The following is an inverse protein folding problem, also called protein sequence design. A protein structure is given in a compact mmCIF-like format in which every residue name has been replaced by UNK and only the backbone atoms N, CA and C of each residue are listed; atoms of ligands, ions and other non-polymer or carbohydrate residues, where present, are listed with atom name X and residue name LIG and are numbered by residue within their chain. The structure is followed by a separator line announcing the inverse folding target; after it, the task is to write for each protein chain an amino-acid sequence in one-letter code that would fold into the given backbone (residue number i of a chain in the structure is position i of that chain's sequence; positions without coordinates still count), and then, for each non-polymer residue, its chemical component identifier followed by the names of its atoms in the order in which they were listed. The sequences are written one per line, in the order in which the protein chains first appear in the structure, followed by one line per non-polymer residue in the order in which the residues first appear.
data_IF_986570601575
#
_entry.id   IF_986570601575
#
_cell.length_a   1.000
_cell.length_b   1.000
_cell.length_c   1.000
_cell.angle_alpha   90.00
_cell.angle_beta   90.00
_cell.angle_gamma   90.00
#
_symmetry.space_group_name_H-M   'P 1'
#
loop_
_entity.id
_entity.type
_entity.pdbx_description
1 polymer ?
#
# COMPACT_ATOMS: atom_id res chain seq x y z
N UNK A 1 42.26 22.37 11.91
CA UNK A 1 41.50 20.65 12.11
C UNK A 1 40.28 20.91 11.45
N UNK A 2 39.16 20.45 10.23
CA UNK A 2 38.43 20.27 9.96
C UNK A 2 37.11 20.66 10.19
N UNK A 3 36.18 21.60 9.69
CA UNK A 3 35.27 20.88 8.47
C UNK A 3 34.53 19.96 8.55
N UNK A 4 33.38 19.49 8.91
CA UNK A 4 32.56 18.44 8.75
C UNK A 4 31.21 18.91 8.57
N UNK A 5 30.75 19.10 7.57
CA UNK A 5 29.46 19.01 6.84
C UNK A 5 28.53 17.55 6.72
N UNK A 6 27.71 17.75 7.74
CA UNK A 6 26.73 16.43 7.52
C UNK A 6 25.19 17.27 7.15
N UNK A 7 24.83 17.16 6.04
CA UNK A 7 23.76 17.14 5.42
C UNK A 7 22.71 16.61 5.83
N UNK A 8 21.98 17.43 6.87
CA UNK A 8 20.55 16.67 7.29
C UNK A 8 19.52 17.21 6.22
N UNK A 9 19.22 15.26 5.83
CA UNK A 9 18.15 15.17 4.52
C UNK A 9 16.89 15.67 4.18
N UNK A 10 16.86 16.32 3.12
CA UNK A 10 15.17 16.90 2.72
C UNK A 10 14.61 15.92 2.64
N UNK A 11 13.38 15.65 3.41
CA UNK A 11 12.29 14.83 3.05
C UNK A 11 11.25 16.00 3.25
N UNK A 12 10.56 17.03 2.53
CA UNK A 12 9.15 17.13 1.66
C UNK A 12 8.22 17.59 3.37
N UNK A 13 7.86 18.70 3.78
CA UNK A 13 7.34 19.62 3.98
C UNK A 13 6.14 19.19 2.94
N UNK A 14 4.80 19.05 3.99
CA UNK A 14 3.70 19.35 3.59
C UNK A 14 2.68 19.06 4.85
N UNK A 15 2.66 20.10 5.99
CA UNK A 15 1.46 20.57 6.59
C UNK A 15 0.49 21.20 6.40
N UNK A 16 -0.81 20.45 6.06
CA UNK A 16 -1.98 21.18 6.51
C UNK A 16 -2.93 21.13 4.84
N UNK A 17 -4.64 21.34 5.07
CA UNK A 17 -5.45 20.84 5.53
C UNK A 17 -6.56 20.34 4.47
N UNK A 18 -6.81 19.14 4.27
CA UNK A 18 -8.80 19.00 3.83
C UNK A 18 -9.61 17.79 4.05
N UNK A 19 -10.51 18.36 5.14
CA UNK A 19 -11.21 17.46 4.82
C UNK A 19 -12.44 18.24 3.86
N UNK A 20 -12.25 17.30 2.50
CA UNK A 20 -12.51 17.44 1.17
C UNK A 20 -12.70 16.15 0.77
N UNK A 21 -13.66 15.30 0.29
CA UNK A 21 -13.62 13.84 -0.24
C UNK A 21 -12.23 12.27 -0.19
N UNK A 22 -12.89 12.07 1.01
CA UNK A 22 -11.95 10.51 1.27
C UNK A 22 -12.61 9.94 0.24
N UNK A 23 -12.41 10.06 -1.08
CA UNK A 23 -12.41 8.88 -2.27
C UNK A 23 -12.33 7.51 -1.77
N UNK A 24 -12.98 6.55 -1.25
CA UNK A 24 -12.20 5.75 -0.20
C UNK A 24 -11.80 4.84 -1.37
N UNK A 25 -10.16 5.08 -1.47
CA UNK A 25 -9.29 4.14 -2.02
C UNK A 25 -9.25 2.60 -1.45
N UNK A 26 -10.12 1.94 -2.38
CA UNK A 26 -10.09 0.49 -2.51
C UNK A 26 -8.90 -0.38 -2.87
N UNK A 27 -8.34 -1.19 -2.56
CA UNK A 27 -7.41 -1.88 -3.50
C UNK A 27 -8.11 -3.77 -3.66
N UNK A 28 -8.31 -3.30 -5.17
CA UNK A 28 -8.98 -4.93 -5.22
C UNK A 28 -8.01 -5.75 -5.64
N UNK A 29 -7.73 -7.05 -5.13
CA UNK A 29 -6.91 -8.26 -5.21
C UNK A 29 -7.27 -8.86 -6.25
N UNK A 30 -6.63 -8.66 -7.91
CA UNK A 30 -6.89 -9.49 -8.85
C UNK A 30 -6.64 -11.21 -8.17
N UNK A 31 -5.43 -11.58 -7.77
CA UNK A 31 -5.27 -12.96 -6.94
C UNK A 31 -3.80 -12.72 -7.42
N UNK A 32 -3.02 -14.20 -6.98
CA UNK A 32 -1.91 -14.63 -7.53
C UNK A 32 -1.17 -14.29 -8.65
N UNK A 33 -0.82 -13.73 -9.14
CA UNK A 33 0.24 -13.75 -9.94
C UNK A 33 0.71 -14.90 -10.99
N UNK A 34 0.63 -15.23 -11.84
CA UNK A 34 0.82 -15.99 -12.72
C UNK A 34 1.71 -17.34 -12.41
N UNK A 35 2.16 -18.17 -11.80
CA UNK A 35 2.49 -19.46 -11.82
C UNK A 35 2.63 -19.23 -10.57
N UNK A 36 2.24 -18.47 -9.45
CA UNK A 36 2.17 -18.26 -7.63
C UNK A 36 1.21 -18.63 -7.64
N UNK A 37 0.93 -20.78 -7.33
CA UNK A 37 -0.67 -21.28 -6.79
C UNK A 37 -0.76 -21.09 -5.59
N UNK A 38 -0.17 -20.09 -4.78
CA UNK A 38 -1.06 -19.81 -3.62
C UNK A 38 -2.53 -19.08 -3.09
N UNK A 39 -3.49 -19.61 -2.65
CA UNK A 39 -4.74 -19.67 -2.77
C UNK A 39 -5.10 -18.48 -1.40
N UNK A 40 -4.31 -17.64 -1.00
CA UNK A 40 -4.52 -16.24 -0.35
C UNK A 40 -2.97 -15.81 0.14
N UNK A 41 -2.89 -14.63 0.15
CA UNK A 41 -1.92 -13.66 0.48
C UNK A 41 -1.89 -13.50 1.66
N UNK A 42 -1.01 -13.47 2.69
CA UNK A 42 -1.16 -13.23 3.75
C UNK A 42 -0.26 -12.17 4.39
N UNK A 43 -1.02 -10.87 4.12
CA UNK A 43 -0.37 -9.25 4.80
C UNK A 43 0.50 -9.22 6.23
N UNK A 44 -0.76 -9.93 6.95
CA UNK A 44 -0.20 -9.98 8.27
C UNK A 44 -0.77 -11.42 8.51
N UNK A 45 -0.46 -12.04 10.26
CA UNK A 45 -0.82 -13.01 10.69
C UNK A 45 -2.49 -13.32 10.66
N UNK A 46 -3.10 -11.93 10.57
CA UNK A 46 -4.79 -11.88 10.90
C UNK A 46 -5.37 -11.54 9.86
N UNK A 47 -4.51 -10.99 8.62
CA UNK A 47 -5.13 -10.54 7.55
C UNK A 47 -4.52 -11.37 6.13
N UNK A 48 -5.50 -12.55 5.90
CA UNK A 48 -5.37 -13.21 4.72
C UNK A 48 -6.08 -13.01 3.90
N UNK A 49 -5.87 -12.33 2.46
CA UNK A 49 -6.32 -11.26 1.73
C UNK A 49 -6.54 -13.02 0.58
N UNK A 50 -7.69 -12.46 0.16
CA UNK A 50 -7.60 -13.64 -1.26
C UNK A 50 -7.71 -12.97 -2.55
N UNK A 51 -7.55 -13.93 -3.63
CA UNK A 51 -8.25 -13.08 -4.91
C UNK A 51 -9.44 -12.99 -5.10
N UNK A 52 -9.80 -12.01 -5.82
CA UNK A 52 -10.84 -10.99 -6.17
C UNK A 52 -11.37 -10.29 -4.38
N UNK A 53 -10.87 -10.10 -3.36
CA UNK A 53 -10.97 -9.09 -2.67
C UNK A 53 -10.80 -7.82 -2.54
N UNK A 54 -11.67 -7.15 -1.54
CA UNK A 54 -11.61 -5.33 -1.89
C UNK A 54 -11.13 -5.38 -0.95
N UNK A 55 -9.63 -4.40 -0.42
CA UNK A 55 -9.41 -4.28 1.21
C UNK A 55 -9.18 -2.48 0.77
N UNK A 56 -10.24 -2.07 1.99
CA UNK A 56 -10.30 -0.33 1.91
C UNK A 56 -9.07 0.03 2.78
N UNK A 57 -8.56 1.27 1.81
CA UNK A 57 -7.28 2.07 2.44
C UNK A 57 -7.70 2.67 3.44
N UNK A 58 -6.98 3.05 4.69
CA UNK A 58 -7.52 3.28 5.77
C UNK A 58 -8.30 2.57 7.28
N UNK A 59 -8.83 1.23 6.39
CA UNK A 59 -9.95 0.86 6.89
C UNK A 59 -8.93 -1.02 7.69
N UNK A 60 -9.20 -1.31 6.47
CA UNK A 60 -8.35 -2.93 6.53
C UNK A 60 -6.67 -2.73 6.50
N UNK A 61 -6.32 -1.80 5.48
CA UNK A 61 -4.90 -1.57 5.12
C UNK A 61 -4.71 -0.21 5.14
N UNK A 62 -3.26 -0.09 5.29
CA UNK A 62 -2.90 1.56 5.91
C UNK A 62 -2.13 1.58 4.18
N UNK A 63 -2.38 3.02 3.90
CA UNK A 63 -1.69 3.24 2.82
C UNK A 63 0.10 2.66 2.06
N UNK A 64 0.82 2.50 3.35
CA UNK A 64 2.01 1.88 3.38
C UNK A 64 1.55 0.83 2.31
N UNK A 65 0.94 -0.09 3.55
CA UNK A 65 0.27 -1.41 2.98
C UNK A 65 -0.15 -1.70 1.27
N UNK A 66 -0.75 -0.59 1.07
CA UNK A 66 -1.59 -1.03 0.00
C UNK A 66 -0.43 -0.49 -1.56
N UNK A 67 0.70 0.24 -0.96
CA UNK A 67 1.81 0.28 -1.67
C UNK A 67 2.42 -0.82 -2.12
N UNK A 68 2.81 -1.56 -0.87
CA UNK A 68 3.61 -2.42 -0.98
C UNK A 68 2.92 -3.88 -1.59
N UNK A 69 1.83 -4.00 -1.37
CA UNK A 69 0.65 -4.83 -2.28
C UNK A 69 0.66 -4.17 -3.81
N UNK A 70 0.71 -3.19 -4.03
CA UNK A 70 0.58 -2.41 -5.61
C UNK A 70 2.08 -2.72 -6.43
N UNK A 71 3.32 -2.88 -5.62
CA UNK A 71 4.56 -3.28 -5.53
C UNK A 71 4.90 -4.45 -5.65
N UNK A 72 4.16 -5.30 -5.31
CA UNK A 72 4.27 -6.70 -5.25
C UNK A 72 3.98 -7.46 -6.48
N UNK A 73 4.99 -8.54 -6.68
CA UNK A 73 5.39 -9.18 -8.24
C UNK A 73 4.48 -10.51 -7.91
N UNK A 74 4.36 -10.95 -6.99
CA UNK A 74 3.73 -12.44 -6.59
C UNK A 74 2.25 -12.35 -6.98
N UNK A 75 1.81 -11.36 -6.83
CA UNK A 75 0.54 -11.09 -6.96
C UNK A 75 -0.22 -9.94 -7.49
N UNK A 76 -1.28 -9.70 -8.11
CA UNK A 76 -1.92 -8.41 -8.62
C UNK A 76 -2.77 -8.18 -7.97
N UNK A 77 -2.39 -6.70 -7.48
CA UNK A 77 -3.32 -5.69 -6.98
C UNK A 77 -3.54 -4.65 -7.92
N UNK A 78 -4.84 -3.87 -7.45
CA UNK A 78 -5.53 -2.79 -8.13
C UNK A 78 -5.77 -1.68 -7.46
N UNK A 79 -5.75 -0.38 -7.91
CA UNK A 79 -6.83 0.79 -6.65
C UNK A 79 -8.02 0.65 -7.78
N UNK A 80 -8.44 0.72 -6.89
CA UNK A 80 -9.98 1.41 -7.39
C UNK A 80 -10.51 2.73 -6.38
N UNK A 81 -10.86 3.40 -7.57
CA UNK A 81 -11.53 4.30 -6.14
C UNK A 81 -12.82 4.11 -6.19
N UNK A 82 -14.07 4.27 -5.42
CA UNK A 82 -15.07 4.24 -5.54
C UNK A 82 -15.02 5.71 -4.50
#
# INVERSE_FOLDING_TARGET
MVQKDVTTEKHSENEQPNKKDKKQRVLLCEGAAEGNGAACFILREDLPIYPHEELVVGKDISDQEAQLLLNEKTWKFKEVTK
#
